data_IF_229115457202
#
_entry.id   IF_229115457202
#
_cell.length_a   1.000
_cell.length_b   1.000
_cell.length_c   1.000
_cell.angle_alpha   90.00
_cell.angle_beta   90.00
_cell.angle_gamma   90.00
#
_symmetry.space_group_name_H-M   'P 1'
#
loop_
_entity.id
_entity.type
_entity.pdbx_description
1 polymer ?
#
# COMPACT_ATOMS: atom_id res chain seq x y z
N UNK A 1 0.25 21.52 -13.73
CA UNK A 1 1.67 20.07 -13.95
C UNK A 1 2.11 20.65 -12.26
N UNK A 2 2.31 19.47 -11.85
CA UNK A 2 2.39 18.62 -10.34
C UNK A 2 3.75 18.97 -10.38
N UNK A 3 4.49 19.81 -9.29
CA UNK A 3 6.06 19.86 -8.99
C UNK A 3 6.14 18.74 -7.81
N UNK A 4 7.11 17.38 -8.52
CA UNK A 4 7.36 16.47 -7.44
C UNK A 4 8.28 17.01 -6.97
N UNK A 5 8.62 16.10 -5.95
CA UNK A 5 9.98 16.49 -5.26
C UNK A 5 10.37 15.21 -5.67
N UNK A 6 12.15 15.31 -5.88
CA UNK A 6 12.77 13.87 -6.64
C UNK A 6 12.64 12.68 -5.52
N UNK A 7 11.37 12.42 -4.59
CA UNK A 7 11.41 10.85 -4.04
C UNK A 7 10.48 10.36 -4.22
N UNK A 8 10.43 9.21 -5.30
CA UNK A 8 9.43 9.23 -6.15
C UNK A 8 9.23 7.64 -5.22
N UNK A 9 9.84 7.36 -4.34
CA UNK A 9 9.79 5.74 -3.40
C UNK A 9 9.86 6.64 -2.37
N UNK A 10 8.32 6.78 -1.60
CA UNK A 10 8.33 7.03 -0.09
C UNK A 10 6.97 6.82 0.58
N UNK A 11 6.71 6.75 1.82
CA UNK A 11 5.61 6.37 2.50
C UNK A 11 4.64 7.35 2.56
N UNK A 12 4.88 8.67 2.63
CA UNK A 12 4.04 9.71 2.43
C UNK A 12 4.64 10.79 1.90
N UNK A 13 4.25 11.13 0.31
CA UNK A 13 4.41 12.12 -0.44
C UNK A 13 3.74 13.36 -0.60
N UNK A 14 3.60 14.54 -0.28
CA UNK A 14 2.50 14.98 -0.40
C UNK A 14 2.45 16.20 -1.83
N UNK A 15 1.53 16.28 -2.30
CA UNK A 15 1.73 17.09 -3.83
C UNK A 15 0.68 17.61 -3.98
N UNK A 16 0.88 18.80 -3.57
CA UNK A 16 0.02 20.18 -4.15
C UNK A 16 -0.52 20.68 -5.62
N UNK A 17 -1.69 20.06 -6.01
CA UNK A 17 -2.11 20.04 -6.93
C UNK A 17 -3.40 21.08 -7.32
N UNK A 18 -3.66 22.21 -6.31
CA UNK A 18 -3.86 23.52 -6.17
C UNK A 18 -3.60 24.50 -5.62
N UNK A 19 -3.03 24.98 -6.04
CA UNK A 19 -2.00 26.30 -5.13
C UNK A 19 -3.10 27.64 -5.12
N UNK A 20 -3.81 27.52 -5.58
CA UNK A 20 -4.86 28.82 -5.33
C UNK A 20 -5.93 28.36 -4.52
N UNK A 21 -6.37 26.65 -4.61
CA UNK A 21 -7.34 26.23 -2.99
C UNK A 21 -6.50 25.75 -1.85
N UNK A 22 -5.39 26.04 -2.34
CA UNK A 22 -4.21 24.95 -1.27
C UNK A 22 -4.60 23.13 -1.33
N UNK A 23 -5.12 22.95 -2.07
CA UNK A 23 -5.11 21.48 -2.07
C UNK A 23 -4.38 20.89 -2.77
N UNK A 24 -4.03 20.01 -2.08
CA UNK A 24 -2.53 18.51 -1.71
C UNK A 24 -3.29 17.34 -1.77
N UNK A 25 -2.69 16.83 -2.46
CA UNK A 25 -2.88 14.88 -2.61
C UNK A 25 -1.47 14.39 -1.52
N UNK A 26 -1.87 13.31 -1.12
CA UNK A 26 -1.37 12.97 0.30
C UNK A 26 -1.16 11.61 -0.76
N UNK A 27 -0.16 10.72 -1.03
CA UNK A 27 0.62 9.64 -1.68
C UNK A 27 1.67 8.81 -1.30
N UNK A 28 1.40 7.11 -0.68
CA UNK A 28 2.45 6.77 -0.39
C UNK A 28 2.68 5.70 -1.60
N UNK A 29 3.87 5.76 -2.02
CA UNK A 29 4.27 5.18 -3.15
C UNK A 29 5.19 4.56 -2.36
N UNK A 30 5.84 3.68 -1.80
CA UNK A 30 6.64 3.06 -1.13
C UNK A 30 6.84 1.41 -1.69
N UNK A 31 7.23 1.47 -3.66
CA UNK A 31 7.37 0.91 -4.58
C UNK A 31 8.35 0.03 -4.55
N UNK A 32 9.31 0.07 -3.87
CA UNK A 32 10.93 -0.73 -3.89
C UNK A 32 11.38 -0.09 -2.11
N UNK A 33 11.96 -1.73 -1.83
CA UNK A 33 12.20 -1.63 -0.51
C UNK A 33 14.09 -1.39 -0.08
N UNK A 34 14.39 -1.62 0.39
CA UNK A 34 16.03 -0.95 0.79
C UNK A 34 16.61 -2.49 1.73
N UNK A 35 15.54 -3.46 1.84
CA UNK A 35 16.10 -4.18 3.13
C UNK A 35 17.50 -5.21 2.49
N UNK A 36 18.06 -5.69 3.67
CA UNK A 36 19.30 -6.33 2.90
C UNK A 36 19.46 -7.44 2.02
N UNK A 37 20.07 -7.23 0.92
CA UNK A 37 20.43 -8.38 0.22
C UNK A 37 20.22 -9.90 0.74
N UNK A 38 19.19 -10.76 0.35
CA UNK A 38 18.97 -12.00 0.66
C UNK A 38 18.14 -11.87 2.46
N UNK A 39 17.74 -10.78 2.49
CA UNK A 39 16.12 -10.28 3.13
C UNK A 39 15.03 -12.08 3.02
N UNK A 40 14.24 -12.13 4.07
CA UNK A 40 13.58 -12.95 3.36
C UNK A 40 12.45 -12.14 3.10
N UNK A 41 11.36 -12.65 1.78
CA UNK A 41 10.24 -12.05 1.59
C UNK A 41 9.59 -11.53 2.51
N UNK A 42 8.81 -12.08 3.66
CA UNK A 42 8.59 -11.76 4.56
C UNK A 42 8.67 -10.13 5.10
N UNK A 43 9.97 -9.43 5.44
CA UNK A 43 10.49 -8.54 6.08
C UNK A 43 9.75 -7.69 5.36
N UNK A 44 9.98 -7.71 3.58
CA UNK A 44 9.54 -6.64 2.70
C UNK A 44 8.15 -6.49 2.42
N UNK A 45 7.34 -7.61 2.79
CA UNK A 45 6.02 -7.74 2.62
C UNK A 45 5.50 -6.68 3.89
N UNK A 46 5.83 -7.06 5.06
CA UNK A 46 5.89 -6.40 6.32
C UNK A 46 5.97 -5.07 6.38
N UNK A 47 7.38 -4.41 5.47
CA UNK A 47 7.57 -3.01 5.72
C UNK A 47 6.18 -2.36 4.51
N UNK A 48 6.23 -3.00 3.08
CA UNK A 48 5.01 -2.36 2.65
C UNK A 48 4.34 -2.35 3.21
N UNK A 49 3.11 -3.21 3.95
CA UNK A 49 1.69 -3.74 4.79
C UNK A 49 2.06 -2.73 5.71
N UNK A 50 3.56 -2.19 6.56
CA UNK A 50 3.02 -0.83 7.46
C UNK A 50 3.02 0.27 6.95
N UNK A 51 4.03 0.68 5.89
CA UNK A 51 3.62 2.10 5.31
C UNK A 51 1.98 2.22 4.51
N UNK A 52 1.61 1.36 3.72
CA UNK A 52 0.19 1.02 3.18
C UNK A 52 -1.37 1.52 4.49
N UNK A 53 -0.63 0.70 5.88
CA UNK A 53 -1.75 0.63 6.22
C UNK A 53 -1.28 2.01 7.24
N UNK A 54 -0.20 2.61 7.54
CA UNK A 54 -0.39 3.82 8.22
C UNK A 54 -0.66 4.85 7.43
N UNK A 55 -0.66 4.81 6.18
CA UNK A 55 -1.02 6.10 5.43
C UNK A 55 -2.91 5.96 5.28
N UNK A 56 -3.55 4.68 4.73
CA UNK A 56 -4.53 4.72 5.23
C UNK A 56 -5.39 5.01 6.19
N UNK A 57 -4.48 4.84 7.66
CA UNK A 57 -5.36 5.31 8.92
C UNK A 57 -5.20 6.67 8.35
N UNK A 58 -3.82 7.16 8.67
CA UNK A 58 -4.25 8.87 8.12
C UNK A 58 -5.62 9.42 7.21
N UNK A 59 -5.80 8.60 6.35
CA UNK A 59 -6.70 9.00 5.63
C UNK A 59 -8.06 8.93 6.27
N UNK A 60 -8.43 7.82 7.46
CA UNK A 60 -9.24 7.70 7.71
C UNK A 60 -9.40 8.36 9.08
N UNK A 61 -8.64 8.90 9.51
CA UNK A 61 -8.74 9.68 10.59
C UNK A 61 -8.35 10.89 10.80
N UNK A 62 -7.51 11.49 9.77
CA UNK A 62 -7.00 13.07 10.00
C UNK A 62 -7.64 13.83 9.11
N UNK A 63 -7.47 13.66 7.69
CA UNK A 63 -7.86 14.26 6.73
C UNK A 63 -9.21 13.89 5.84
N UNK A 64 -10.26 13.37 6.36
CA UNK A 64 -11.33 13.22 5.68
C UNK A 64 -11.42 13.99 3.78
N UNK A 65 -11.36 14.84 3.66
CA UNK A 65 -11.92 15.86 2.42
C UNK A 65 -10.43 15.73 1.99
N UNK A 66 -9.46 15.35 2.34
CA UNK A 66 -8.02 15.40 1.42
C UNK A 66 -8.08 14.48 0.48
N UNK A 67 -7.43 13.83 -0.44
CA UNK A 67 -6.94 13.38 -1.70
C UNK A 67 -6.05 12.11 -0.92
N UNK A 68 -6.65 11.21 -0.45
CA UNK A 68 -5.59 9.99 -0.82
C UNK A 68 -5.21 9.21 -1.45
N UNK A 69 -3.50 8.90 -1.60
CA UNK A 69 -3.53 7.18 -2.92
C UNK A 69 -2.68 6.85 -1.92
N UNK A 70 -2.92 5.45 -1.87
CA UNK A 70 -1.77 4.58 -1.26
C UNK A 70 -1.99 3.38 -2.28
N UNK A 71 -0.35 2.84 -2.86
CA UNK A 71 0.11 2.05 -3.91
C UNK A 71 0.21 0.75 -2.80
N UNK A 72 -0.29 -0.56 -2.71
CA UNK A 72 0.15 -1.58 -2.45
C UNK A 72 0.94 -2.55 -2.80
N UNK A 73 1.00 -2.08 -4.32
CA UNK A 73 1.95 -2.57 -5.21
C UNK A 73 3.33 -2.30 -4.90
N UNK A 74 4.07 -3.35 -4.94
CA UNK A 74 5.54 -3.05 -4.40
C UNK A 74 6.25 -3.98 -5.13
N UNK A 75 7.77 -4.20 -5.52
CA UNK A 75 8.83 -5.26 -5.77
C UNK A 75 9.87 -5.19 -4.32
N UNK A 76 10.70 -5.94 -4.80
CA UNK A 76 12.28 -5.79 -4.54
C UNK A 76 13.20 -6.94 -5.22
N UNK A 77 13.03 -7.10 -6.52
CA UNK A 77 13.87 -7.91 -7.34
C UNK A 77 15.46 -7.65 -7.35
N UNK A 78 16.10 -6.74 -6.69
CA UNK A 78 17.64 -6.62 -7.00
C UNK A 78 17.88 -7.95 -5.61
N UNK A 79 16.87 -8.43 -4.49
CA UNK A 79 17.22 -9.36 -3.62
C UNK A 79 17.60 -11.02 -4.27
N UNK A 80 18.37 -12.09 -3.44
CA UNK A 80 18.17 -13.42 -4.14
C UNK A 80 17.20 -14.04 -3.41
N UNK A 81 16.75 -14.92 -3.16
CA UNK A 81 15.74 -15.26 -4.40
C UNK A 81 15.25 -13.83 -4.06
N UNK A 82 14.63 -13.13 -6.02
CA UNK A 82 13.86 -11.49 -5.95
C UNK A 82 12.32 -11.98 -5.60
N UNK A 83 11.97 -10.58 -4.97
CA UNK A 83 11.32 -10.57 -4.22
C UNK A 83 10.41 -9.89 -5.35
N UNK A 84 9.37 -10.56 -6.34
CA UNK A 84 8.37 -9.94 -7.13
C UNK A 84 7.21 -9.58 -6.69
N UNK A 85 6.65 -8.74 -7.74
CA UNK A 85 5.14 -8.10 -7.30
C UNK A 85 4.00 -9.11 -7.07
N UNK A 86 4.31 -10.42 -7.63
CA UNK A 86 2.97 -11.61 -7.06
C UNK A 86 3.12 -12.08 -5.45
N UNK A 87 5.06 -11.97 -5.49
CA UNK A 87 5.63 -12.79 -3.78
C UNK A 87 5.28 -11.30 -3.21
N UNK A 88 5.02 -10.34 -3.15
CA UNK A 88 4.52 -8.92 -2.27
C UNK A 88 2.97 -9.05 -2.50
N UNK A 89 2.51 -8.94 -3.50
CA UNK A 89 0.92 -9.18 -3.48
C UNK A 89 0.34 -10.36 -2.64
N UNK A 90 0.53 -11.35 -2.93
CA UNK A 90 0.12 -12.71 -2.52
C UNK A 90 1.11 -13.28 -1.68
N UNK A 91 1.98 -13.32 -1.35
CA UNK A 91 3.30 -14.17 -0.86
C UNK A 91 3.13 -15.32 -1.94
N UNK A 92 4.52 -16.38 -0.87
CA UNK A 92 4.57 -17.68 -1.98
C UNK A 92 4.19 -18.92 -1.46
N UNK A 93 3.16 -18.53 -0.36
CA UNK A 93 2.52 -19.71 0.60
C UNK A 93 3.68 -21.27 0.98
N UNK A 94 4.68 -20.22 1.46
CA UNK A 94 5.98 -20.97 2.08
C UNK A 94 5.56 -21.23 3.96
N UNK A 95 6.46 -21.43 4.61
CA UNK A 95 6.71 -21.17 6.00
C UNK A 95 7.37 -19.65 5.70
N UNK A 96 7.69 -19.06 4.97
CA UNK A 96 8.50 -17.28 5.09
C UNK A 96 7.41 -16.84 5.13
N UNK A 97 6.43 -16.53 4.09
CA UNK A 97 4.95 -15.85 4.15
C UNK A 97 4.21 -16.54 4.51
N UNK A 98 3.81 -16.60 6.19
CA UNK A 98 2.64 -17.95 6.31
C UNK A 98 1.45 -16.45 6.67
N UNK A 99 1.52 -15.51 6.39
CA UNK A 99 0.44 -14.72 6.42
C UNK A 99 0.25 -14.16 5.13
N UNK A 100 0.90 -14.52 4.01
CA UNK A 100 0.39 -14.28 3.16
C UNK A 100 1.46 -12.72 2.45
N UNK A 101 0.99 -12.08 1.65
CA UNK A 101 1.16 -10.66 1.07
C UNK A 101 0.69 -9.60 1.60
N UNK A 102 0.72 -8.30 1.08
CA UNK A 102 0.43 -7.69 1.06
C UNK A 102 -1.45 -7.22 1.33
N UNK A 103 -1.87 -7.96 -0.06
CA UNK A 103 -3.34 -8.04 -0.16
C UNK A 103 -4.19 -8.83 0.76
N UNK A 104 -3.21 -10.12 1.19
CA UNK A 104 -4.45 -10.78 2.61
C UNK A 104 -4.22 -10.30 3.61
N UNK A 105 -2.85 -10.01 3.91
CA UNK A 105 -3.18 -8.82 5.27
C UNK A 105 -3.97 -7.76 5.29
N UNK A 106 -4.14 -6.89 4.27
CA UNK A 106 -5.09 -5.77 3.55
C UNK A 106 -6.32 -6.21 3.61
N UNK A 107 -7.09 -7.26 3.48
CA UNK A 107 -8.36 -7.65 3.70
C UNK A 107 -8.92 -7.36 5.17
N UNK A 108 -8.06 -7.99 5.70
CA UNK A 108 -8.41 -8.21 7.06
C UNK A 108 -8.20 -6.52 7.83
N UNK A 109 -7.73 -6.02 7.73
CA UNK A 109 -7.35 -4.66 7.94
C UNK A 109 -8.74 -3.75 7.67
N UNK A 110 -8.82 -3.97 6.16
CA UNK A 110 -9.80 -2.51 5.63
C UNK A 110 -11.00 -3.55 6.23
N UNK A 111 -11.26 -4.82 6.65
CA UNK A 111 -12.58 -5.44 7.09
C UNK A 111 -12.85 -4.59 8.09
N UNK A 112 -11.53 -4.41 9.10
CA UNK A 112 -11.47 -3.53 10.64
C UNK A 112 -11.72 -2.18 10.33
N UNK A 113 -11.32 -1.63 9.50
CA UNK A 113 -12.08 -0.15 9.26
C UNK A 113 -13.13 0.17 8.49
N UNK A 114 -13.99 -0.67 8.28
CA UNK A 114 -15.45 -0.61 7.21
C UNK A 114 -16.32 0.95 8.03
N UNK A 115 -16.63 1.64 7.18
CA UNK A 115 -17.31 2.86 7.93
C UNK A 115 -16.29 3.94 7.58
N UNK A 116 -14.68 3.43 7.30
CA UNK A 116 -13.93 4.65 7.24
C UNK A 116 -13.99 4.74 5.34
N UNK A 117 -13.04 6.73 5.10
CA UNK A 117 -12.70 6.71 4.06
C UNK A 117 -11.35 6.33 4.31
N UNK A 118 -10.93 5.08 3.54
CA UNK A 118 -9.05 4.64 3.61
C UNK A 118 -8.43 5.70 1.98
N UNK A 119 -9.51 6.35 1.46
CA UNK A 119 -8.72 6.97 -0.08
C UNK A 119 -8.57 6.17 -0.99
N UNK A 120 -7.85 6.05 -1.50
CA UNK A 120 -7.56 5.35 -3.04
C UNK A 120 -6.72 4.55 -2.78
N UNK A 121 -6.74 3.11 -3.15
CA UNK A 121 -5.76 2.50 -3.14
C UNK A 121 -5.60 1.61 -4.24
N UNK A 122 -4.86 1.59 -5.32
CA UNK A 122 -4.09 0.92 -5.98
C UNK A 122 -3.17 -0.44 -5.24
N UNK A 123 -3.91 -1.46 -6.29
CA UNK A 123 -3.42 -3.01 -6.03
C UNK A 123 -2.58 -4.03 -7.12
N UNK A 124 -1.60 -4.21 -6.85
CA UNK A 124 -1.33 -5.55 -7.88
C UNK A 124 -2.40 -6.96 -7.41
N UNK A 125 -2.57 -7.65 -8.25
CA UNK A 125 -3.28 -8.90 -8.74
C UNK A 125 -5.17 -8.61 -7.15
N UNK A 126 -5.54 -7.65 -7.99
CA UNK A 126 -6.68 -6.88 -6.74
C UNK A 126 -7.67 -8.23 -6.68
N UNK A 127 -7.54 -9.05 -7.63
CA UNK A 127 -8.29 -10.25 -7.70
C UNK A 127 -8.10 -11.04 -6.37
N UNK A 128 -7.02 -11.38 -5.88
CA UNK A 128 -6.44 -11.75 -5.02
C UNK A 128 -6.03 -11.48 -3.58
N UNK A 129 -6.94 -11.50 -2.52
CA UNK A 129 -7.74 -12.60 -2.60
C UNK A 129 -8.78 -12.02 -2.65
N UNK A 130 -10.10 -12.70 -3.52
CA UNK A 130 -11.00 -12.57 -4.21
C UNK A 130 -12.24 -11.32 -3.70
N UNK A 131 -12.04 -11.20 -1.91
CA UNK A 131 -13.26 -10.58 -1.15
C UNK A 131 -12.60 -8.95 -1.05
N UNK A 132 -11.17 -8.59 -1.79
CA UNK A 132 -10.34 -7.63 -1.06
C UNK A 132 -11.05 -6.33 -1.68
N UNK A 133 -11.88 -6.64 -2.78
CA UNK A 133 -12.43 -5.31 -3.75
C UNK A 133 -14.12 -5.53 -3.41
N UNK A 134 -14.46 -6.50 -3.01
CA UNK A 134 -15.87 -6.62 -2.75
C UNK A 134 -16.77 -5.67 -1.67
N UNK A 135 -17.25 -4.78 -1.99
CA UNK A 135 -18.08 -3.91 -1.52
C UNK A 135 -19.06 -4.33 -0.98
N UNK A 136 -18.97 -4.18 0.82
CA UNK A 136 -19.89 -4.95 1.09
C UNK A 136 -21.66 -4.46 0.55
N UNK A 137 -22.68 -5.16 0.64
CA UNK A 137 -24.20 -4.80 0.10
C UNK A 137 -24.09 -3.73 0.86
N UNK A 138 -25.13 -2.37 0.07
CA UNK A 138 -25.43 -1.48 0.48
C UNK A 138 -26.75 -2.30 1.38
N UNK A 139 -26.90 -1.44 2.79
CA UNK A 139 -28.28 -1.48 3.23
C UNK A 139 -29.59 -1.17 3.12
#
# INVERSE_FOLDING_TARGET
MFKAIDHNNDQDITLQYNSAKGLNADIEDFYEMDSPIGSPASLNITWKYNATTVHLKKAATEYPDSLFWSFASSEYTATVPPNTPEIQAIGNGTQITPLGGVNQRLASFLQGTKGKRPGIVTLDLFEEPSHLTKTPPSP
#
